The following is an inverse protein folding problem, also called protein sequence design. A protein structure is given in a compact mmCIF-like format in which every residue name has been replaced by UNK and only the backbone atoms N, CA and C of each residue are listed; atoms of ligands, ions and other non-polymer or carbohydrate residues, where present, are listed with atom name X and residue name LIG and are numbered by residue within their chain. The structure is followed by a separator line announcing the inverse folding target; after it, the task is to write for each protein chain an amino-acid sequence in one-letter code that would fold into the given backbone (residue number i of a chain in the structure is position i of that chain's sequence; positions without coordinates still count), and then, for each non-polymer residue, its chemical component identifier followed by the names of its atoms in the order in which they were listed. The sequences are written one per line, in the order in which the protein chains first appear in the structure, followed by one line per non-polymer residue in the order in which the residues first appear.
data_IF_533173946468
#
_entry.id   IF_533173946468
#
_cell.length_a   1.000
_cell.length_b   1.000
_cell.length_c   1.000
_cell.angle_alpha   90.00
_cell.angle_beta   90.00
_cell.angle_gamma   90.00
#
_symmetry.space_group_name_H-M   'P 1'
#
loop_
_entity.id
_entity.type
_entity.pdbx_description
1 polymer ?
#
# COMPACT_ATOMS: atom_id res chain seq x y z
N UNK A 1 -23.30 -93.59 -14.95
CA UNK A 1 -24.51 -92.10 -15.91
C UNK A 1 -25.87 -91.68 -14.78
N UNK A 2 -25.11 -90.31 -14.48
CA UNK A 2 -26.11 -89.58 -14.64
C UNK A 2 -27.23 -89.03 -13.85
N UNK A 3 -27.35 -88.02 -12.88
CA UNK A 3 -27.46 -86.73 -13.32
C UNK A 3 -27.35 -85.50 -11.91
N UNK A 4 -26.88 -84.45 -12.49
CA UNK A 4 -26.91 -83.15 -11.76
C UNK A 4 -28.02 -82.42 -11.15
N UNK A 5 -27.59 -81.40 -10.05
CA UNK A 5 -28.99 -81.12 -8.49
C UNK A 5 -29.40 -79.91 -9.14
N UNK A 6 -30.44 -79.63 -8.51
CA UNK A 6 -31.11 -77.98 -8.51
C UNK A 6 -31.24 -77.51 -6.94
N UNK A 7 -30.67 -76.69 -6.79
CA UNK A 7 -30.95 -75.05 -6.00
C UNK A 7 -31.58 -75.34 -4.68
N UNK A 8 -30.47 -74.54 -3.67
CA UNK A 8 -31.31 -74.04 -3.10
C UNK A 8 -30.54 -72.95 -2.21
N UNK A 9 -31.34 -72.10 -2.09
CA UNK A 9 -30.42 -70.34 -2.01
C UNK A 9 -30.23 -70.61 -0.59
N UNK A 10 -28.98 -69.81 -0.65
CA UNK A 10 -28.15 -69.15 1.09
C UNK A 10 -27.76 -67.59 0.73
N UNK A 11 -28.69 -67.04 1.14
CA UNK A 11 -28.17 -65.58 1.30
C UNK A 11 -26.98 -65.43 2.28
N UNK A 12 -25.71 -64.17 1.35
CA UNK A 12 -24.48 -64.30 2.21
C UNK A 12 -24.92 -62.93 2.10
N UNK A 13 -24.95 -62.75 3.55
CA UNK A 13 -24.51 -61.12 4.48
C UNK A 13 -23.13 -60.34 3.75
N UNK A 14 -22.40 -59.78 2.74
CA UNK A 14 -21.94 -59.05 2.79
C UNK A 14 -20.55 -58.26 3.60
N UNK A 15 -19.61 -57.86 4.08
CA UNK A 15 -18.76 -57.83 4.93
C UNK A 15 -19.04 -56.03 4.23
N UNK A 16 -19.68 -55.20 4.71
CA UNK A 16 -19.72 -54.01 3.87
C UNK A 16 -20.18 -52.95 5.44
N UNK A 17 -20.40 -53.30 6.22
CA UNK A 17 -20.68 -52.34 7.13
C UNK A 17 -19.79 -52.18 8.18
N UNK A 18 -18.84 -52.56 8.62
CA UNK A 18 -17.05 -51.94 9.24
C UNK A 18 -16.75 -50.38 8.39
N UNK A 19 -16.28 -50.89 7.61
CA UNK A 19 -15.29 -49.74 6.63
C UNK A 19 -16.53 -48.05 6.39
N UNK A 20 -17.27 -48.46 6.37
CA UNK A 20 -18.11 -47.39 6.16
C UNK A 20 -17.89 -46.63 7.89
N UNK A 21 -18.13 -47.06 9.00
CA UNK A 21 -18.16 -46.62 10.34
C UNK A 21 -16.66 -46.06 10.58
N UNK A 22 -15.68 -46.63 10.53
CA UNK A 22 -14.04 -45.84 10.22
C UNK A 22 -14.06 -44.62 9.47
N UNK A 23 -14.61 -44.69 8.23
CA UNK A 23 -14.26 -43.18 7.24
C UNK A 23 -15.13 -42.18 7.99
N UNK A 24 -16.38 -42.22 8.44
CA UNK A 24 -17.13 -41.23 9.04
C UNK A 24 -16.96 -41.00 10.33
N UNK A 25 -15.79 -41.64 11.49
CA UNK A 25 -15.17 -41.12 12.32
C UNK A 25 -13.95 -40.48 12.37
N UNK A 26 -13.23 -41.10 10.73
CA UNK A 26 -11.96 -40.01 10.39
C UNK A 26 -12.36 -38.36 10.12
N UNK A 27 -13.41 -38.52 9.37
CA UNK A 27 -14.14 -36.99 8.68
C UNK A 27 -14.43 -36.53 9.61
N UNK A 28 -15.66 -36.95 11.23
CA UNK A 28 -15.64 -36.32 12.14
C UNK A 28 -14.84 -35.51 13.01
N UNK A 29 -13.41 -36.78 13.10
CA UNK A 29 -12.42 -35.75 13.88
C UNK A 29 -11.21 -34.94 13.43
N UNK A 30 -11.39 -35.12 11.90
CA UNK A 30 -10.87 -33.91 10.66
C UNK A 30 -11.34 -32.62 10.75
N UNK A 31 -13.01 -32.80 11.01
CA UNK A 31 -13.68 -31.53 11.36
C UNK A 31 -13.95 -31.08 12.20
N UNK A 32 -14.05 -31.69 13.32
CA UNK A 32 -13.77 -31.42 15.28
C UNK A 32 -12.07 -30.29 15.02
N UNK A 33 -11.43 -30.87 14.46
CA UNK A 33 -9.57 -30.49 14.76
C UNK A 33 -9.95 -29.11 14.10
N UNK A 34 -10.40 -28.94 12.76
CA UNK A 34 -10.20 -27.52 11.53
C UNK A 34 -11.68 -26.76 12.81
N UNK A 35 -12.32 -26.59 13.18
CA UNK A 35 -13.32 -25.71 14.03
C UNK A 35 -12.25 -25.66 14.82
N UNK A 36 -11.68 -26.07 16.20
CA UNK A 36 -11.23 -26.17 17.15
C UNK A 36 -9.64 -25.38 16.61
N UNK A 37 -9.18 -25.52 15.64
CA UNK A 37 -7.86 -24.79 15.09
C UNK A 37 -8.44 -23.28 14.73
N UNK A 38 -9.83 -23.43 13.86
CA UNK A 38 -10.55 -21.85 13.48
C UNK A 38 -10.66 -21.15 14.68
N UNK A 39 -11.58 -21.58 15.61
CA UNK A 39 -11.62 -21.20 17.07
C UNK A 39 -10.57 -20.65 17.85
N UNK A 40 -9.38 -21.06 18.06
CA UNK A 40 -8.09 -20.49 18.49
C UNK A 40 -7.71 -20.12 17.83
N UNK A 41 -7.68 -19.76 16.66
CA UNK A 41 -6.89 -18.94 15.70
C UNK A 41 -7.91 -17.29 15.76
N UNK A 42 -9.12 -17.42 16.00
CA UNK A 42 -10.30 -15.83 16.28
C UNK A 42 -10.02 -16.00 17.69
N UNK A 43 -9.81 -16.61 18.76
CA UNK A 43 -9.20 -16.12 20.23
C UNK A 43 -8.02 -15.50 20.22
N UNK A 44 -6.96 -16.07 19.50
CA UNK A 44 -5.77 -14.91 19.40
C UNK A 44 -5.99 -13.69 18.76
N UNK A 45 -6.65 -13.48 18.09
CA UNK A 45 -6.65 -12.46 17.37
C UNK A 45 -7.17 -11.29 18.20
N UNK A 46 -8.52 -11.78 19.08
CA UNK A 46 -9.34 -10.86 19.75
C UNK A 46 -8.52 -10.21 20.95
N UNK A 47 -7.60 -11.21 21.40
CA UNK A 47 -6.52 -11.10 22.62
C UNK A 47 -5.41 -9.68 21.98
N UNK A 48 -4.85 -10.36 20.96
CA UNK A 48 -3.89 -9.19 20.44
C UNK A 48 -4.62 -7.82 20.25
N UNK A 49 -5.84 -7.31 20.03
CA UNK A 49 -6.75 -6.42 19.71
C UNK A 49 -7.61 -5.65 21.19
N UNK A 50 -7.28 -6.16 22.08
CA UNK A 50 -8.76 -6.19 23.91
C UNK A 50 -7.69 -5.32 24.36
N UNK A 51 -6.49 -5.18 24.19
CA UNK A 51 -5.15 -4.50 25.11
C UNK A 51 -5.03 -3.23 25.08
N UNK A 52 -6.00 -2.56 24.08
CA UNK A 52 -5.20 -0.94 23.65
C UNK A 52 -6.74 -0.53 23.88
N UNK A 53 -6.94 0.50 25.31
CA UNK A 53 -7.84 1.15 25.87
C UNK A 53 -8.18 1.49 27.29
N UNK A 54 -7.23 2.64 27.92
CA UNK A 54 -7.51 3.40 28.76
C UNK A 54 -6.60 3.86 29.92
N UNK A 55 -6.30 5.29 28.94
CA UNK A 55 -5.44 6.16 30.20
C UNK A 55 -6.27 7.75 29.16
N UNK A 56 -6.83 8.41 30.34
CA UNK A 56 -7.79 9.65 29.91
C UNK A 56 -6.55 10.92 29.78
N UNK A 57 -7.21 11.70 28.95
CA UNK A 57 -6.59 13.12 29.12
C UNK A 57 -6.83 14.04 30.43
N UNK A 58 -5.47 14.29 31.10
CA UNK A 58 -5.70 15.61 31.68
C UNK A 58 -4.49 16.86 31.63
N UNK A 59 -5.66 17.60 31.01
CA UNK A 59 -4.71 18.85 30.55
C UNK A 59 -3.78 19.73 31.99
N UNK A 60 -2.57 20.06 31.25
CA UNK A 60 -2.15 21.07 32.52
C UNK A 60 -1.43 21.97 31.38
N UNK A 61 -1.71 22.96 31.62
CA UNK A 61 -0.54 24.66 30.99
C UNK A 61 1.05 24.43 31.50
N UNK A 62 1.90 24.79 30.87
CA UNK A 62 2.88 25.72 31.36
C UNK A 62 3.38 26.73 29.94
N UNK A 63 3.63 27.44 29.90
CA UNK A 63 4.12 28.78 29.55
C UNK A 63 5.86 28.80 29.98
N UNK A 64 6.70 28.97 28.82
CA UNK A 64 8.22 29.25 29.12
C UNK A 64 8.62 30.00 27.92
N UNK A 65 8.96 31.38 27.52
CA UNK A 65 9.79 32.00 26.62
C UNK A 65 11.29 31.30 26.48
N UNK A 66 11.60 31.58 25.00
CA UNK A 66 12.79 32.53 24.88
C UNK A 66 13.70 31.98 23.86
N UNK A 67 13.98 33.37 22.75
CA UNK A 67 15.47 33.62 22.32
C UNK A 67 15.99 32.48 20.89
N UNK A 68 16.21 33.29 19.94
CA UNK A 68 16.91 34.59 19.92
C UNK A 68 16.60 35.13 17.78
N UNK A 69 16.72 35.93 17.75
CA UNK A 69 16.82 36.85 16.40
C UNK A 69 18.18 36.33 16.17
N UNK A 70 17.95 36.36 14.68
CA UNK A 70 19.35 36.78 14.09
C UNK A 70 18.85 37.77 12.53
N UNK A 71 19.21 38.85 12.66
CA UNK A 71 19.54 40.44 12.12
C UNK A 71 19.84 39.86 10.71
N UNK A 72 19.86 39.93 9.52
CA UNK A 72 19.92 40.27 8.74
C UNK A 72 19.47 41.30 7.41
N UNK A 73 20.56 42.55 7.27
CA UNK A 73 19.63 43.52 6.72
C UNK A 73 20.11 43.42 4.85
N UNK A 74 19.77 44.55 3.94
CA UNK A 74 19.85 44.98 3.20
C UNK A 74 20.62 45.04 1.58
N UNK A 75 19.56 45.08 0.77
CA UNK A 75 20.54 45.16 -0.47
C UNK A 75 19.87 44.90 -1.87
N UNK A 76 19.21 46.34 -2.30
CA UNK A 76 18.72 46.53 -3.26
C UNK A 76 19.81 45.81 -4.38
N UNK A 77 18.86 46.31 -5.45
CA UNK A 77 19.44 46.60 -7.54
C UNK A 77 18.63 45.00 -8.45
N UNK A 78 18.08 44.75 -9.09
CA UNK A 78 17.61 45.73 -10.31
C UNK A 78 17.89 45.63 -11.79
N UNK A 79 16.46 45.17 -12.52
CA UNK A 79 16.63 44.63 -13.65
C UNK A 79 15.52 44.17 -14.02
N UNK A 80 14.52 45.11 -14.64
CA UNK A 80 13.16 44.73 -15.22
C UNK A 80 14.08 44.78 -16.89
N UNK A 81 13.53 43.31 -17.82
CA UNK A 81 13.43 43.17 -18.45
C UNK A 81 12.06 42.50 -19.31
N UNK A 82 11.44 43.70 -19.63
CA UNK A 82 10.30 43.23 -20.92
C UNK A 82 10.91 42.24 -21.83
N UNK A 83 10.27 41.05 -21.96
CA UNK A 83 9.77 40.50 -22.94
C UNK A 83 8.43 40.14 -23.04
N UNK A 84 8.04 41.26 -24.50
CA UNK A 84 7.23 41.28 -25.48
C UNK A 84 6.67 39.87 -25.85
N UNK A 85 5.17 39.07 -25.69
CA UNK A 85 5.19 37.47 -26.29
C UNK A 85 3.62 38.12 -26.75
N UNK A 86 4.06 37.96 -27.89
CA UNK A 86 2.69 38.17 -28.23
C UNK A 86 0.95 37.24 -28.18
N UNK A 87 0.57 37.74 -27.64
CA UNK A 87 -0.84 36.97 -27.28
C UNK A 87 -1.42 36.49 -28.37
N UNK A 88 -2.01 35.28 -29.15
CA UNK A 88 -3.02 35.07 -29.86
C UNK A 88 -3.07 34.12 -29.24
N UNK A 89 -5.02 35.11 -28.72
CA UNK A 89 -6.21 34.68 -28.35
C UNK A 89 -6.65 33.69 -28.75
N UNK A 90 -6.91 31.88 -28.29
CA UNK A 90 -7.68 31.05 -28.85
C UNK A 90 -8.38 31.03 -27.32
N UNK A 91 -9.62 31.46 -27.19
CA UNK A 91 -10.71 31.21 -26.15
C UNK A 91 -10.93 29.67 -25.95
N UNK A 92 -10.04 28.89 -25.49
CA UNK A 92 -10.46 27.42 -25.26
C UNK A 92 -11.47 27.36 -24.11
N UNK A 93 -12.40 27.28 -24.49
CA UNK A 93 -13.43 27.71 -23.38
C UNK A 93 -13.23 26.15 -22.26
N UNK A 94 -13.02 26.62 -21.33
CA UNK A 94 -12.39 25.21 -19.84
C UNK A 94 -13.82 24.82 -19.86
N UNK A 95 -13.65 23.62 -19.95
CA UNK A 95 -14.61 22.39 -20.62
C UNK A 95 -13.94 21.29 -18.59
N UNK A 96 -13.26 21.55 -18.41
CA UNK A 96 -12.37 21.08 -17.38
C UNK A 96 -13.32 21.15 -15.69
N UNK A 97 -14.41 22.63 -15.96
CA UNK A 97 -15.55 22.39 -14.58
C UNK A 97 -16.56 21.12 -14.50
N UNK A 98 -16.40 19.98 -15.64
CA UNK A 98 -17.65 19.43 -15.24
C UNK A 98 -16.93 18.28 -14.45
N UNK A 99 -15.48 17.69 -14.37
CA UNK A 99 -15.09 16.55 -14.18
C UNK A 99 -15.61 16.60 -12.23
N UNK A 100 -15.49 17.30 -11.41
CA UNK A 100 -15.89 17.31 -10.52
C UNK A 100 -17.07 18.05 -10.06
N UNK A 101 -17.67 17.42 -9.03
CA UNK A 101 -19.01 17.63 -8.43
C UNK A 101 -18.84 18.33 -7.13
N UNK A 102 -19.66 19.55 -6.86
CA UNK A 102 -20.08 20.20 -5.60
C UNK A 102 -20.38 19.31 -5.25
N UNK A 103 -19.71 19.29 -3.51
CA UNK A 103 -20.63 18.29 -2.69
C UNK A 103 -21.78 18.38 -2.18
N UNK A 104 -22.04 19.46 -2.71
CA UNK A 104 -24.00 19.87 -1.55
C UNK A 104 -24.79 18.97 -2.90
N UNK A 105 -24.27 18.76 -4.38
CA UNK A 105 -24.98 18.47 -5.10
C UNK A 105 -25.47 16.78 -4.89
N UNK A 106 -24.72 16.07 -3.72
CA UNK A 106 -24.35 14.84 -4.17
C UNK A 106 -24.73 14.03 -2.94
N UNK A 107 -24.46 12.36 -2.75
CA UNK A 107 -23.93 11.97 -1.66
C UNK A 107 -22.39 11.55 -1.90
N UNK A 108 -21.94 11.71 -0.87
CA UNK A 108 -20.14 11.64 -0.97
C UNK A 108 -19.99 10.36 0.16
N UNK A 109 -18.33 10.26 0.49
CA UNK A 109 -17.99 9.46 0.81
C UNK A 109 -16.45 9.71 1.21
N UNK A 110 -16.18 10.19 2.72
CA UNK A 110 -14.78 10.52 3.02
C UNK A 110 -14.49 9.12 3.50
N UNK A 111 -13.07 9.26 3.66
CA UNK A 111 -11.81 8.47 4.65
C UNK A 111 -11.02 8.67 5.13
N UNK A 112 -10.52 8.59 6.07
CA UNK A 112 -9.01 8.86 6.38
C UNK A 112 -7.81 7.81 5.79
N UNK A 113 -6.82 8.73 5.46
CA UNK A 113 -5.76 7.86 5.14
C UNK A 113 -4.49 7.19 6.53
N UNK A 114 -3.39 6.91 6.28
CA UNK A 114 -2.74 6.17 7.89
C UNK A 114 -1.89 5.44 7.59
N UNK A 115 -0.88 6.01 8.14
CA UNK A 115 0.83 4.95 8.43
C UNK A 115 1.39 5.65 6.92
N UNK A 116 2.45 4.84 6.37
CA UNK A 116 2.91 5.54 5.69
C UNK A 116 2.53 5.79 4.15
N UNK A 117 3.57 6.25 2.78
CA UNK A 117 2.95 6.92 1.83
C UNK A 117 2.01 5.49 1.05
N UNK A 118 2.49 4.01 1.25
CA UNK A 118 1.98 3.43 0.13
C UNK A 118 0.39 2.71 1.42
N UNK A 119 0.47 3.01 2.49
CA UNK A 119 -0.55 2.27 3.11
C UNK A 119 -2.08 3.64 3.25
N UNK A 120 -1.30 5.17 2.37
CA UNK A 120 -2.30 5.87 2.37
C UNK A 120 -2.78 5.59 0.84
N UNK A 121 -1.68 5.06 -0.01
CA UNK A 121 -2.66 4.52 -1.28
C UNK A 121 -3.23 3.27 -1.15
N UNK A 122 -3.18 2.32 -0.14
CA UNK A 122 -3.99 1.17 -0.14
C UNK A 122 -5.47 1.70 0.55
N UNK A 123 -5.33 2.71 1.54
CA UNK A 123 -6.34 3.75 1.63
C UNK A 123 -7.61 4.16 0.84
N UNK A 124 -6.85 5.03 -0.14
CA UNK A 124 -7.30 5.62 -0.87
C UNK A 124 -7.87 4.04 -1.83
N UNK A 125 -7.52 3.62 -2.57
CA UNK A 125 -7.96 2.19 -3.31
C UNK A 125 -9.06 1.59 -2.45
N UNK A 126 -9.16 1.22 -1.04
CA UNK A 126 -10.27 0.97 -0.42
C UNK A 126 -11.87 1.54 0.01
N UNK A 127 -11.24 3.63 -0.09
CA UNK A 127 -12.09 4.14 -0.33
C UNK A 127 -13.16 4.16 -1.36
N UNK A 128 -12.13 4.22 -3.00
CA UNK A 128 -12.51 3.97 -3.81
C UNK A 128 -13.47 3.03 -4.37
N UNK A 129 -13.28 1.76 -4.12
CA UNK A 129 -14.01 0.55 -3.54
C UNK A 129 -15.61 0.41 -3.24
N UNK A 130 -14.95 1.87 -1.80
CA UNK A 130 -16.65 1.91 -0.74
C UNK A 130 -16.92 2.44 -1.30
N UNK A 131 -16.84 3.32 -2.56
CA UNK A 131 -17.78 4.86 -3.01
C UNK A 131 -18.25 3.84 -3.96
N UNK A 132 -17.46 3.13 -4.98
CA UNK A 132 -18.24 2.22 -6.08
C UNK A 132 -19.69 1.56 -5.64
N UNK A 133 -19.55 0.95 -4.40
CA UNK A 133 -20.30 -0.20 -3.91
C UNK A 133 -21.39 0.51 -3.55
N UNK A 134 -21.33 1.69 -2.82
CA UNK A 134 -22.35 2.58 -2.73
C UNK A 134 -22.59 3.48 -3.42
N UNK A 135 -22.65 3.83 -4.49
CA UNK A 135 -22.90 5.20 -5.63
C UNK A 135 -22.68 6.48 -5.16
N UNK A 136 -21.51 6.72 -4.82
CA UNK A 136 -21.19 8.00 -4.10
C UNK A 136 -20.11 8.45 -4.50
N UNK A 137 -20.11 9.85 -4.71
CA UNK A 137 -19.10 10.39 -4.85
C UNK A 137 -17.63 10.53 -3.67
N UNK A 138 -16.12 10.32 -4.04
CA UNK A 138 -15.33 10.00 -3.25
C UNK A 138 -15.04 11.53 -3.06
N UNK A 139 -14.89 12.18 -1.85
CA UNK A 139 -13.96 13.26 -1.64
C UNK A 139 -12.48 12.61 -1.48
N UNK A 140 -11.50 13.09 -2.03
CA UNK A 140 -9.98 12.63 -1.77
C UNK A 140 -9.35 13.43 -0.79
N UNK A 141 -9.30 12.50 -0.35
CA UNK A 141 -8.06 12.68 1.43
C UNK A 141 -7.28 13.50 0.87
N UNK A 142 -6.89 14.34 1.93
CA UNK A 142 -5.47 14.35 2.73
C UNK A 142 -4.54 13.49 2.75
N UNK A 143 -3.13 14.06 2.57
CA UNK A 143 -1.91 13.10 3.07
C UNK A 143 -0.95 13.12 3.83
N UNK A 144 -0.68 12.44 4.94
CA UNK A 144 0.37 12.71 5.81
C UNK A 144 1.42 12.93 5.01
N UNK A 145 2.24 13.65 6.07
CA UNK A 145 3.82 13.93 5.67
C UNK A 145 4.43 13.51 6.46
N UNK A 146 4.09 12.39 7.67
CA UNK A 146 4.87 12.04 8.12
C UNK A 146 3.73 10.31 8.87
N UNK A 147 3.97 9.51 8.29
CA UNK A 147 3.30 8.01 8.61
C UNK A 147 4.03 7.11 9.40
N UNK A 148 5.51 7.32 9.65
CA UNK A 148 5.90 6.51 11.12
C UNK A 148 5.46 6.13 11.90
N UNK A 149 5.72 5.31 12.32
CA UNK A 149 5.31 4.07 13.34
C UNK A 149 6.21 3.91 14.29
N UNK A 150 6.69 4.80 15.33
CA UNK A 150 7.37 4.37 16.28
C UNK A 150 7.51 3.04 17.05
N UNK A 151 6.19 2.52 17.35
CA UNK A 151 6.10 1.16 18.38
C UNK A 151 5.30 0.04 17.67
N UNK A 152 4.93 0.40 16.55
CA UNK A 152 3.92 -0.73 15.59
C UNK A 152 2.40 -0.84 16.19
N UNK A 153 2.26 -0.17 17.22
CA UNK A 153 0.91 -0.24 18.03
C UNK A 153 -0.04 0.84 17.57
N UNK A 154 0.53 2.02 17.52
CA UNK A 154 -0.14 3.25 17.29
C UNK A 154 -0.31 3.37 15.72
N UNK A 155 -1.64 3.95 15.05
CA UNK A 155 -2.11 4.31 14.17
C UNK A 155 -1.60 5.94 14.31
N UNK A 156 -1.00 6.17 12.75
CA UNK A 156 -1.08 7.76 12.74
C UNK A 156 -2.04 8.18 11.40
N UNK A 157 -2.85 9.12 12.04
CA UNK A 157 -3.82 9.98 11.20
C UNK A 157 -4.05 11.10 10.82
N UNK A 158 -4.64 11.40 9.63
CA UNK A 158 -4.67 12.84 9.21
C UNK A 158 -4.92 13.85 10.66
N UNK A 159 -5.95 13.85 11.80
CA UNK A 159 -6.22 14.75 12.71
C UNK A 159 -5.12 14.97 13.55
N UNK A 160 -4.08 14.61 13.54
CA UNK A 160 -2.02 14.95 14.13
C UNK A 160 -1.70 16.33 12.91
N UNK A 161 -2.63 17.48 12.76
CA UNK A 161 -1.68 18.44 12.19
C UNK A 161 -0.66 18.40 11.12
N UNK A 162 -0.07 17.48 10.55
CA UNK A 162 0.54 17.31 9.72
C UNK A 162 0.37 16.18 8.33
N UNK A 163 -0.76 16.86 7.64
CA UNK A 163 -1.14 16.91 6.40
C UNK A 163 -1.43 17.68 5.44
N UNK A 164 -1.24 17.01 3.92
CA UNK A 164 -1.24 18.03 2.99
C UNK A 164 -2.77 17.87 1.92
N UNK A 165 -3.38 18.62 1.05
CA UNK A 165 -4.26 18.48 0.00
C UNK A 165 -3.65 17.33 -1.13
N UNK A 166 -4.98 16.35 -1.26
CA UNK A 166 -4.46 15.47 -2.46
C UNK A 166 -3.77 16.46 -3.71
N UNK A 167 -4.14 17.50 -4.06
CA UNK A 167 -3.55 18.19 -5.00
C UNK A 167 -2.00 18.97 -5.36
N UNK A 168 -1.70 18.68 -3.65
CA UNK A 168 -0.61 19.05 -3.31
C UNK A 168 0.65 18.03 -4.06
N UNK A 169 0.20 16.22 -3.91
CA UNK A 169 1.05 15.32 -4.50
C UNK A 169 0.41 14.88 -5.67
N UNK A 170 -0.81 14.68 -6.10
CA UNK A 170 -1.48 14.30 -7.24
C UNK A 170 -2.40 15.57 -7.83
N UNK A 171 -2.45 15.29 -9.76
CA UNK A 171 -3.11 15.60 -10.59
C UNK A 171 -4.37 15.34 -10.53
N UNK A 172 -5.83 16.44 -9.77
CA UNK A 172 -7.22 16.02 -9.09
C UNK A 172 -7.97 15.33 -10.54
N UNK A 173 -7.46 17.06 -11.49
CA UNK A 173 -8.87 16.43 -13.10
C UNK A 173 -7.93 14.89 -13.16
N UNK A 174 -6.76 14.82 -13.74
CA UNK A 174 -6.40 13.49 -14.26
C UNK A 174 -7.16 12.08 -13.46
N UNK A 175 -7.01 12.21 -11.49
CA UNK A 175 -7.39 11.27 -11.28
C UNK A 175 -8.77 11.09 -11.34
N UNK A 176 -10.01 12.08 -11.57
CA UNK A 176 -10.99 12.40 -11.49
C UNK A 176 -11.95 12.09 -12.96
N UNK A 177 -10.65 12.49 -13.94
CA UNK A 177 -11.70 11.67 -15.22
C UNK A 177 -11.21 10.21 -15.21
N UNK A 178 -10.14 9.51 -14.97
CA UNK A 178 -10.04 8.07 -14.70
C UNK A 178 -11.06 7.27 -13.98
N UNK A 179 -11.23 8.22 -13.12
CA UNK A 179 -12.28 7.39 -11.88
C UNK A 179 -13.30 7.35 -12.51
N UNK A 180 -14.19 8.93 -13.72
CA UNK A 180 -15.68 8.85 -13.98
C UNK A 180 -15.48 7.46 -15.17
N UNK A 181 -14.81 6.96 -15.76
CA UNK A 181 -14.62 6.12 -16.89
C UNK A 181 -15.02 4.98 -16.28
N UNK A 182 -15.23 4.25 -15.00
CA UNK A 182 -15.34 3.33 -13.87
C UNK A 182 -16.82 3.86 -13.27
N UNK A 183 -17.03 4.71 -12.97
CA UNK A 183 -18.80 4.89 -12.65
C UNK A 183 -18.40 5.62 -10.84
N UNK A 184 -17.21 6.01 -10.90
CA UNK A 184 -17.03 6.50 -9.60
C UNK A 184 -16.76 8.37 -9.64
N UNK A 185 -17.57 9.22 -8.87
CA UNK A 185 -17.19 10.77 -9.39
C UNK A 185 -16.33 11.13 -8.03
N UNK A 186 -15.79 12.33 -8.55
CA UNK A 186 -15.09 12.88 -7.35
C UNK A 186 -15.97 14.15 -7.03
N UNK A 187 -15.70 14.47 -5.47
CA UNK A 187 -16.74 15.20 -4.83
C UNK A 187 -15.23 16.60 -4.73
N UNK A 188 -15.93 17.97 -4.80
CA UNK A 188 -15.00 19.32 -4.59
C UNK A 188 -15.22 19.60 -3.04
N UNK A 189 -14.42 19.96 -2.12
CA UNK A 189 -14.05 19.78 -1.26
C UNK A 189 -14.61 18.64 0.41
N UNK A 190 -14.49 19.28 1.41
CA UNK A 190 -14.93 18.35 2.78
C UNK A 190 -16.18 18.70 3.06
N UNK A 191 -17.10 17.37 3.34
CA UNK A 191 -18.65 17.46 4.05
C UNK A 191 -18.10 18.19 5.39
N UNK A 192 -18.68 19.45 5.80
CA UNK A 192 -18.98 19.91 7.30
C UNK A 192 -19.17 19.14 8.33
N UNK A 193 -19.96 18.12 8.24
CA UNK A 193 -20.72 17.70 8.91
C UNK A 193 -21.25 16.13 8.82
N UNK A 194 -20.06 15.07 8.41
CA UNK A 194 -20.39 13.80 7.44
C UNK A 194 -20.84 12.91 8.80
N UNK A 195 -21.17 11.87 8.49
CA UNK A 195 -21.73 10.70 9.60
C UNK A 195 -20.68 9.31 9.77
N UNK A 196 -19.76 9.47 10.60
CA UNK A 196 -19.10 8.64 10.37
C UNK A 196 -19.21 7.58 11.15
N UNK A 197 -18.39 6.36 10.15
CA UNK A 197 -18.48 5.22 10.11
C UNK A 197 -17.59 4.21 10.84
N UNK A 198 -17.47 3.49 11.75
CA UNK A 198 -16.63 2.57 12.63
C UNK A 198 -16.59 1.47 11.94
N UNK A 199 -15.50 1.51 10.98
CA UNK A 199 -14.70 0.50 10.07
C UNK A 199 -14.21 -0.91 11.44
N UNK A 200 -13.95 -0.79 12.65
CA UNK A 200 -13.52 -1.78 13.37
C UNK A 200 -14.38 -2.40 13.38
N UNK A 201 -15.70 -2.53 13.65
CA UNK A 201 -16.80 -3.45 13.83
C UNK A 201 -16.99 -4.67 12.64
N UNK A 202 -16.59 -4.65 11.67
CA UNK A 202 -16.34 -4.61 10.58
C UNK A 202 -15.16 -6.22 9.85
N UNK A 203 -14.68 -6.24 10.68
CA UNK A 203 -13.08 -7.07 10.30
C UNK A 203 -13.98 -8.01 9.16
N UNK A 204 -13.34 -7.76 7.78
CA UNK A 204 -13.66 -7.76 7.10
C UNK A 204 -13.28 -8.92 6.25
N UNK A 205 -12.42 -10.23 6.87
CA UNK A 205 -11.57 -10.92 6.76
C UNK A 205 -12.82 -11.98 6.95
N UNK A 206 -13.52 -11.79 7.98
CA UNK A 206 -14.47 -12.92 8.55
C UNK A 206 -15.83 -12.76 7.75
N UNK A 207 -16.41 -11.69 7.44
CA UNK A 207 -17.74 -11.06 6.89
C UNK A 207 -17.70 -10.35 5.67
N UNK A 208 -17.10 -11.01 5.16
CA UNK A 208 -17.14 -10.35 3.54
C UNK A 208 -18.07 -9.05 3.19
N UNK A 209 -19.17 -9.32 3.19
CA UNK A 209 -20.27 -8.32 2.74
C UNK A 209 -21.09 -7.75 4.11
N UNK A 210 -20.32 -7.86 5.32
CA UNK A 210 -21.14 -6.55 6.47
C UNK A 210 -21.16 -5.98 6.60
N UNK A 211 -19.73 -4.58 6.03
CA UNK A 211 -19.62 -3.40 6.21
C UNK A 211 -20.47 -3.20 4.69
N UNK A 212 -20.41 -3.42 3.74
CA UNK A 212 -21.33 -2.93 2.66
C UNK A 212 -22.57 -3.23 2.90
N UNK A 213 -23.78 -4.04 3.78
CA UNK A 213 -24.67 -4.13 4.04
C UNK A 213 -25.01 -3.18 4.88
N UNK A 214 -24.24 -3.03 5.57
CA UNK A 214 -23.76 -2.19 6.71
C UNK A 214 -24.13 -0.28 6.16
N UNK A 215 -23.31 -0.09 5.36
CA UNK A 215 -23.41 1.05 4.24
C UNK A 215 -24.22 1.18 3.56
N UNK A 216 -24.68 0.11 3.01
CA UNK A 216 -26.52 0.24 2.00
C UNK A 216 -27.46 0.47 3.04
N UNK A 217 -27.30 -0.28 4.16
CA UNK A 217 -28.49 0.48 5.24
C UNK A 217 -28.41 1.90 5.42
N UNK A 218 -27.57 2.54 5.55
CA UNK A 218 -27.50 3.97 5.60
C UNK A 218 -27.18 4.44 4.29
N UNK A 219 -28.08 4.52 3.24
CA UNK A 219 -28.35 4.80 1.74
C UNK A 219 -28.88 6.10 2.35
N UNK A 220 -29.64 6.59 3.20
CA UNK A 220 -30.25 8.00 3.34
C UNK A 220 -29.48 9.06 4.18
N UNK A 221 -28.07 8.36 4.61
CA UNK A 221 -27.23 9.75 4.91
C UNK A 221 -26.57 10.16 3.39
N UNK A 222 -26.72 11.49 3.74
CA UNK A 222 -26.15 12.25 2.55
C UNK A 222 -24.26 12.31 2.62
N UNK A 223 -24.14 12.39 3.49
CA UNK A 223 -22.58 12.49 3.73
C UNK A 223 -21.92 11.49 4.82
N UNK A 224 -21.14 10.46 4.11
CA UNK A 224 -20.40 9.84 5.04
C UNK A 224 -18.97 9.66 5.37
N UNK A 225 -18.55 9.40 6.37
CA UNK A 225 -16.79 9.38 6.97
C UNK A 225 -16.48 8.10 7.26
N UNK A 226 -15.60 7.40 6.42
CA UNK A 226 -14.85 6.00 6.91
C UNK A 226 -13.80 6.09 7.64
N UNK A 227 -14.12 6.38 8.90
CA UNK A 227 -13.30 6.15 10.27
C UNK A 227 -12.87 4.96 11.42
N UNK A 228 -11.73 4.45 11.76
CA UNK A 228 -10.19 4.95 11.44
C UNK A 228 -10.37 4.45 9.64
N UNK A 229 -9.01 5.05 9.25
CA UNK A 229 -8.35 4.43 7.73
C UNK A 229 -8.62 3.12 7.26
N UNK A 230 -9.49 2.88 6.02
CA UNK A 230 -10.17 1.79 5.74
C UNK A 230 -8.65 0.91 4.79
N UNK A 231 -7.84 0.97 4.95
CA UNK A 231 -6.42 -0.04 4.86
C UNK A 231 -6.95 -1.06 5.30
N UNK A 232 -6.27 -1.80 4.70
CA UNK A 232 -6.53 -3.92 4.72
C UNK A 232 -7.67 -3.81 5.46
N UNK A 233 -8.58 -3.24 5.23
CA UNK A 233 -10.49 -3.55 6.20
C UNK A 233 -11.24 -4.13 4.80
N UNK A 234 -10.65 -4.61 3.66
CA UNK A 234 -11.76 -4.61 2.52
C UNK A 234 -10.90 -6.36 2.24
N UNK A 235 -12.44 -7.02 2.02
CA UNK A 235 -12.38 -8.54 1.80
C UNK A 235 -11.18 -8.42 -0.03
N UNK A 236 -10.29 -9.35 0.39
CA UNK A 236 -9.47 -9.45 -1.00
C UNK A 236 -10.91 -9.75 -2.25
N UNK A 237 -11.99 -10.84 -2.33
CA UNK A 237 -12.80 -10.63 -3.33
C UNK A 237 -14.11 -9.65 -3.41
N UNK A 238 -13.94 -8.66 -2.62
CA UNK A 238 -14.49 -7.25 -2.98
C UNK A 238 -13.41 -6.25 -3.50
N UNK A 239 -12.23 -6.71 -3.01
CA UNK A 239 -10.91 -5.85 -4.27
C UNK A 239 -11.11 -6.33 -5.69
N UNK A 240 -11.14 -7.56 -5.66
CA UNK A 240 -10.88 -8.34 -6.93
C UNK A 240 -12.03 -8.00 -8.09
N UNK A 241 -13.68 -7.85 -7.53
CA UNK A 241 -14.59 -7.35 -8.59
C UNK A 241 -14.28 -5.75 -9.21
N UNK A 242 -13.62 -5.09 -8.53
CA UNK A 242 -13.13 -3.59 -8.89
C UNK A 242 -12.02 -3.57 -9.33
N UNK A 243 -10.94 -4.90 -9.53
CA UNK A 243 -9.47 -4.86 -10.42
C UNK A 243 -9.40 -3.08 -11.74
N UNK A 244 -10.61 -3.05 -12.73
CA UNK A 244 -10.31 -1.99 -13.72
C UNK A 244 -9.93 -1.12 -13.07
N UNK A 245 -11.30 -0.81 -11.99
CA UNK A 245 -11.30 0.68 -10.89
C UNK A 245 -9.70 0.66 -10.67
N UNK A 246 -8.93 0.06 -9.28
CA UNK A 246 -7.94 0.18 -9.07
C UNK A 246 -6.74 0.48 -9.67
N UNK A 247 -6.89 -0.50 -11.13
CA UNK A 247 -5.72 -0.23 -11.95
C UNK A 247 -5.75 1.36 -12.50
N UNK A 248 -6.59 1.51 -12.93
CA UNK A 248 -7.59 2.84 -13.55
C UNK A 248 -6.73 4.21 -12.68
N UNK A 249 -6.60 3.62 -11.38
CA UNK A 249 -7.12 4.69 -10.33
C UNK A 249 -5.53 5.00 -10.13
N UNK A 250 -4.81 3.57 -9.54
CA UNK A 250 -3.30 3.80 -9.76
C UNK A 250 -2.62 4.01 -11.00
N UNK A 251 -2.88 4.10 -12.34
CA UNK A 251 -2.46 5.07 -13.56
C UNK A 251 -2.13 6.22 -13.42
N UNK A 252 -3.85 6.65 -12.88
CA UNK A 252 -3.69 7.95 -12.78
C UNK A 252 -3.88 8.95 -12.05
N UNK A 253 -3.17 7.92 -10.43
CA UNK A 253 -1.98 8.95 -9.34
C UNK A 253 -1.10 9.60 -10.48
N UNK A 254 -0.99 10.13 -11.11
CA UNK A 254 0.20 10.93 -11.83
C UNK A 254 0.86 12.39 -10.74
N UNK A 255 1.93 12.81 -10.47
CA UNK A 255 2.50 13.32 -9.75
C UNK A 255 2.11 14.81 -9.84
N UNK A 256 1.76 15.39 -8.68
CA UNK A 256 1.78 16.81 -9.34
C UNK A 256 3.32 17.59 -9.86
N UNK A 257 3.30 18.54 -10.40
CA UNK A 257 4.28 19.38 -11.44
C UNK A 257 5.32 19.82 -9.95
N UNK A 258 5.70 19.50 -9.20
CA UNK A 258 6.51 19.70 -8.59
C UNK A 258 7.05 18.51 -8.10
N UNK A 259 6.71 17.38 -7.97
CA UNK A 259 6.79 16.30 -8.08
C UNK A 259 7.30 15.23 -9.08
N UNK A 260 6.78 15.80 -10.15
CA UNK A 260 7.12 15.24 -10.98
C UNK A 260 8.47 16.00 -11.57
N UNK A 261 8.59 16.72 -11.88
CA UNK A 261 10.13 17.70 -11.50
C UNK A 261 11.34 17.31 -10.90
N UNK A 262 11.08 16.84 -9.72
CA UNK A 262 11.69 15.98 -8.63
C UNK A 262 12.65 14.91 -8.79
N UNK A 263 11.35 13.99 -9.68
CA UNK A 263 11.55 12.42 -9.79
C UNK A 263 12.61 12.56 -11.30
N UNK A 264 12.45 13.68 -12.14
CA UNK A 264 13.08 13.99 -13.80
C UNK A 264 14.70 13.80 -13.19
N UNK A 265 14.84 15.39 -11.89
CA UNK A 265 15.76 15.65 -11.59
C UNK A 265 16.72 14.58 -11.16
N UNK A 266 16.00 13.57 -10.76
CA UNK A 266 16.94 12.65 -9.83
C UNK A 266 17.44 11.73 -11.16
N UNK A 267 16.68 11.25 -12.37
CA UNK A 267 16.66 10.66 -13.45
C UNK A 267 17.66 11.44 -14.01
N UNK A 268 18.17 12.64 -14.16
CA UNK A 268 19.22 12.78 -14.68
C UNK A 268 20.13 13.18 -14.18
N UNK A 269 20.29 12.67 -12.46
CA UNK A 269 21.11 12.89 -11.39
C UNK A 269 22.25 11.39 -11.51
N UNK A 270 21.00 10.93 -12.14
CA UNK A 270 21.54 9.18 -11.64
C UNK A 270 22.46 9.12 -12.85
N UNK A 271 21.56 9.42 -14.38
CA UNK A 271 22.33 9.56 -15.78
C UNK A 271 23.82 10.16 -15.85
N UNK A 272 24.09 11.17 -14.64
CA UNK A 272 24.69 12.03 -14.63
C UNK A 272 26.29 11.28 -13.81
N UNK A 273 25.68 10.88 -12.32
CA UNK A 273 26.35 10.03 -12.18
C UNK A 273 27.04 8.76 -12.55
N UNK A 274 26.51 7.97 -13.78
CA UNK A 274 26.64 6.85 -14.05
C UNK A 274 26.60 6.70 -15.62
N UNK A 275 26.85 7.80 -16.07
CA UNK A 275 26.95 7.37 -17.92
C UNK A 275 26.04 6.89 -18.67
N UNK A 276 24.82 6.55 -17.61
CA UNK A 276 23.30 5.40 -18.40
C UNK A 276 22.62 6.70 -18.10
N UNK A 277 21.19 6.22 -19.59
CA UNK A 277 20.18 6.50 -19.44
C UNK A 277 19.27 5.81 -18.88
N UNK A 278 19.39 4.47 -18.70
CA UNK A 278 19.01 3.17 -17.44
C UNK A 278 19.25 3.02 -16.17
N UNK A 279 18.74 2.58 -15.43
CA UNK A 279 18.65 1.79 -14.37
C UNK A 279 17.91 0.98 -13.85
N UNK A 280 18.34 -0.01 -12.84
CA UNK A 280 17.75 -0.73 -12.12
C UNK A 280 17.85 -0.06 -10.64
N UNK A 281 16.52 -1.07 -9.82
CA UNK A 281 16.07 -0.43 -8.20
C UNK A 281 16.03 -1.42 -7.42
N UNK A 282 16.80 -1.40 -6.44
CA UNK A 282 16.44 -1.87 -5.18
C UNK A 282 15.93 -1.06 -4.01
N UNK A 283 14.38 -1.60 -3.86
CA UNK A 283 14.31 -1.12 -2.35
C UNK A 283 14.83 -2.22 -1.21
N UNK A 284 15.58 -1.67 -0.17
CA UNK A 284 15.78 -2.49 1.04
C UNK A 284 15.36 -1.76 2.05
N UNK A 285 14.91 -2.99 3.32
CA UNK A 285 14.51 -2.03 4.42
C UNK A 285 15.18 -2.90 5.33
N UNK A 286 15.93 -2.01 6.51
CA UNK A 286 16.93 -1.96 6.79
C UNK A 286 16.78 -0.54 8.00
N UNK A 287 15.65 -0.38 8.23
CA UNK A 287 15.27 0.70 9.46
C UNK A 287 14.84 -0.15 10.52
N UNK A 288 15.06 0.71 11.91
CA UNK A 288 15.32 0.54 13.60
C UNK A 288 13.40 0.09 13.29
N UNK A 289 12.47 0.20 12.69
CA UNK A 289 10.95 0.56 12.90
C UNK A 289 11.21 -1.19 12.18
N UNK A 290 11.43 -1.20 10.42
CA UNK A 290 11.34 -2.23 10.25
C UNK A 290 11.91 -3.61 10.43
N UNK A 291 12.70 -3.73 11.76
CA UNK A 291 13.55 -4.88 12.41
C UNK A 291 12.43 -5.19 13.65
N UNK A 292 11.68 -4.31 14.15
CA UNK A 292 10.97 -4.57 15.55
C UNK A 292 9.48 -5.29 14.87
N UNK A 293 9.08 -4.72 13.01
CA UNK A 293 7.65 -5.33 12.63
C UNK A 293 8.20 -6.67 12.28
N UNK A 294 9.87 -7.00 11.95
CA UNK A 294 9.87 -8.32 11.55
C UNK A 294 10.14 -9.69 12.83
N UNK A 295 10.53 -9.03 13.83
CA UNK A 295 9.98 -9.44 15.08
C UNK A 295 8.82 -10.29 15.79
N UNK A 296 7.91 -9.41 15.14
CA UNK A 296 6.30 -9.54 15.21
C UNK A 296 5.89 -10.68 14.05
N UNK A 297 6.18 -10.06 12.65
CA UNK A 297 5.81 -10.97 12.12
C UNK A 297 6.22 -12.10 11.36
N UNK A 298 7.65 -12.16 12.26
CA UNK A 298 7.92 -13.75 11.73
C UNK A 298 7.22 -15.11 12.65
N UNK A 299 6.69 -15.34 11.76
CA UNK A 299 5.78 -17.18 12.36
C UNK A 299 5.96 -18.06 11.38
N UNK A 300 7.55 -18.85 10.96
CA UNK A 300 7.41 -20.06 10.14
C UNK A 300 6.21 -20.75 10.44
N UNK A 301 5.41 -21.50 11.37
CA UNK A 301 4.50 -22.57 11.60
C UNK A 301 3.37 -22.00 10.59
N UNK A 302 3.40 -20.27 10.45
CA UNK A 302 1.95 -20.24 9.78
C UNK A 302 2.69 -18.96 8.07
N UNK A 303 4.02 -19.95 7.60
CA UNK A 303 4.90 -19.79 6.08
C UNK A 303 4.98 -18.24 6.56
N UNK A 304 5.30 -17.39 7.86
CA UNK A 304 5.64 -16.01 7.49
C UNK A 304 7.22 -16.03 7.81
N UNK A 305 8.13 -16.74 7.53
CA UNK A 305 9.48 -16.85 7.84
C UNK A 305 10.52 -16.11 6.78
N UNK A 306 9.56 -15.04 5.87
CA UNK A 306 10.20 -14.42 4.97
C UNK A 306 10.66 -12.88 5.03
N UNK A 307 10.40 -11.93 6.10
CA UNK A 307 10.60 -10.80 6.77
C UNK A 307 11.96 -10.27 6.47
N UNK A 308 13.29 -11.02 6.65
CA UNK A 308 14.74 -10.46 6.53
C UNK A 308 15.08 -11.02 5.88
N UNK A 309 14.84 -12.31 5.01
CA UNK A 309 15.57 -13.31 4.57
C UNK A 309 16.12 -12.53 3.44
N UNK A 310 17.12 -12.85 3.23
CA UNK A 310 18.71 -12.87 2.29
C UNK A 310 19.02 -11.16 1.58
N UNK A 311 18.47 -10.43 3.15
CA UNK A 311 19.18 -8.63 2.95
C UNK A 311 20.39 -8.68 3.04
N UNK A 312 21.26 -9.41 3.95
CA UNK A 312 22.84 -9.50 4.02
C UNK A 312 23.27 -10.55 2.60
N UNK A 313 22.29 -10.43 1.72
CA UNK A 313 22.89 -11.34 0.58
C UNK A 313 22.53 -11.02 -0.46
N UNK A 314 21.97 -9.64 -0.33
CA UNK A 314 20.92 -9.11 -1.27
C UNK A 314 21.84 -8.75 -3.08
N UNK A 315 22.83 -8.90 -2.82
CA UNK A 315 23.43 -8.47 -4.07
C UNK A 315 23.71 -10.15 -4.64
N UNK A 316 23.98 -10.83 -3.89
CA UNK A 316 23.35 -12.60 -4.76
C UNK A 316 21.92 -12.58 -5.10
N UNK A 317 21.29 -12.18 -4.63
CA UNK A 317 19.98 -12.09 -5.46
C UNK A 317 19.69 -11.46 -5.93
N UNK A 318 20.13 -10.46 -6.22
CA UNK A 318 20.05 -9.98 -8.03
C UNK A 318 20.84 -10.36 -8.96
N UNK A 319 21.87 -11.24 -8.56
CA UNK A 319 22.70 -11.59 -9.94
C UNK A 319 21.79 -12.78 -9.82
N UNK A 320 21.04 -14.20 -9.22
CA UNK A 320 20.00 -14.89 -9.14
C UNK A 320 18.43 -14.80 -9.98
N UNK A 321 18.45 -13.11 -9.87
CA UNK A 321 17.35 -12.68 -10.89
C UNK A 321 17.19 -12.39 -11.84
N UNK A 322 18.64 -12.30 -12.84
CA UNK A 322 19.43 -12.11 -13.59
C UNK A 322 19.48 -10.39 -13.88
N UNK A 323 19.77 -9.86 -12.31
CA UNK A 323 20.03 -8.22 -12.82
C UNK A 323 21.39 -8.17 -13.70
N UNK A 324 21.75 -7.17 -14.94
CA UNK A 324 22.73 -7.36 -15.67
C UNK A 324 23.53 -6.51 -14.38
N UNK A 325 24.99 -6.28 -14.27
CA UNK A 325 25.62 -5.52 -13.15
C UNK A 325 26.32 -4.42 -14.14
N UNK A 326 26.79 -4.50 -15.41
CA UNK A 326 26.83 -3.28 -15.96
C UNK A 326 25.68 -2.22 -15.89
N UNK A 327 24.52 -2.43 -15.35
CA UNK A 327 22.88 -1.66 -15.77
C UNK A 327 23.29 -0.95 -13.70
N UNK A 328 23.60 0.35 -13.84
CA UNK A 328 23.83 1.02 -12.71
C UNK A 328 22.41 0.87 -11.71
N UNK A 329 22.71 0.40 -10.06
CA UNK A 329 21.98 -0.31 -9.38
C UNK A 329 21.53 1.01 -8.61
N UNK A 330 20.43 1.78 -8.37
CA UNK A 330 19.89 2.93 -7.63
C UNK A 330 19.55 1.83 -6.34
N UNK A 331 19.97 2.35 -5.06
CA UNK A 331 19.58 1.68 -3.70
C UNK A 331 18.81 2.27 -3.06
N UNK A 332 17.22 2.21 -2.90
CA UNK A 332 16.43 2.98 -1.37
C UNK A 332 16.20 2.50 -0.62
N UNK A 333 16.38 3.19 0.74
CA UNK A 333 15.66 2.91 2.16
C UNK A 333 15.64 4.28 2.54
N UNK A 334 14.33 4.32 3.69
CA UNK A 334 14.54 5.53 5.24
C UNK A 334 15.79 5.56 5.32
N UNK A 335 17.04 6.19 4.76
CA UNK A 335 18.37 6.74 5.26
C UNK A 335 18.49 6.74 6.79
N UNK A 336 17.79 7.80 7.03
CA UNK A 336 17.95 8.45 9.16
C UNK A 336 17.64 7.56 9.83
N UNK A 337 16.85 6.37 9.25
CA UNK A 337 16.29 5.59 10.04
C UNK A 337 16.81 3.89 10.12
N UNK A 338 17.84 4.08 9.19
CA UNK A 338 18.61 2.64 8.85
C UNK A 338 19.76 2.48 9.52
N UNK A 339 19.48 1.07 10.04
CA UNK A 339 20.58 0.32 11.38
C UNK A 339 21.82 0.66 10.44
N UNK A 340 22.90 1.15 10.91
CA UNK A 340 24.28 1.54 10.16
C UNK A 340 25.36 -0.31 9.62
N UNK A 341 24.82 -0.67 10.84
CA UNK A 341 25.64 -2.60 10.48
C UNK A 341 24.85 -3.44 9.57
N UNK A 342 23.50 -2.97 9.49
CA UNK A 342 22.90 -3.69 8.67
C UNK A 342 22.80 -2.82 7.10
N UNK A 343 22.63 -1.97 6.96
CA UNK A 343 22.77 -1.02 5.65
C UNK A 343 24.33 -1.69 5.18
N UNK A 344 25.39 -1.13 6.13
CA UNK A 344 26.97 -2.05 5.96
C UNK A 344 27.02 -3.17 5.58
N UNK A 345 25.95 -4.22 5.75
CA UNK A 345 26.44 -5.08 5.40
C UNK A 345 25.35 -5.52 4.04
N UNK A 346 24.24 -4.94 3.76
CA UNK A 346 23.65 -4.67 2.48
C UNK A 346 24.86 -4.18 1.22
N UNK A 347 25.15 -3.23 1.55
CA UNK A 347 25.98 -2.30 0.70
C UNK A 347 27.08 -3.05 -0.05
N UNK A 348 27.88 -4.05 1.28
CA UNK A 348 29.09 -5.19 1.02
C UNK A 348 28.58 -5.64 -0.02
N UNK A 349 27.17 -6.69 0.58
CA UNK A 349 26.55 -7.59 -0.69
C UNK A 349 26.92 -7.67 -2.03
N UNK A 350 26.53 -6.27 -2.29
CA UNK A 350 26.06 -5.18 -3.90
C UNK A 350 27.28 -5.19 -3.97
N UNK A 351 28.06 -4.38 -3.64
CA UNK A 351 29.46 -4.20 -4.30
C UNK A 351 30.15 -5.38 -4.43
N UNK A 352 30.31 -6.91 -3.25
CA UNK A 352 30.99 -7.74 -3.83
C UNK A 352 30.59 -8.71 -4.72
N UNK A 353 28.92 -8.95 -5.23
CA UNK A 353 28.67 -9.15 -6.36
C UNK A 353 28.54 -8.22 -8.02
N UNK A 354 30.14 -6.93 -7.62
CA UNK A 354 30.17 -6.54 -8.96
C UNK A 354 29.11 -5.54 -9.26
N UNK A 355 27.89 -4.79 -8.71
CA UNK A 355 27.43 -4.00 -8.86
C UNK A 355 27.85 -2.25 -8.20
N UNK A 356 27.69 -1.46 -9.52
CA UNK A 356 27.84 0.04 -8.90
C UNK A 356 26.20 0.69 -8.47
N UNK A 357 26.58 0.44 -7.06
CA UNK A 357 25.69 1.36 -6.82
C UNK A 357 25.52 2.49 -6.40
N UNK A 358 24.21 3.42 -6.40
CA UNK A 358 23.75 4.80 -6.24
C UNK A 358 23.40 5.00 -5.02
N UNK A 359 23.30 5.29 -3.86
CA UNK A 359 22.39 5.78 -3.31
C UNK A 359 21.43 6.34 -3.15
N UNK A 360 20.09 6.58 -2.59
CA UNK A 360 18.75 7.36 -2.93
C UNK A 360 18.96 8.59 -1.66
N UNK A 361 19.94 8.18 -0.92
CA UNK A 361 20.46 9.32 -0.05
C UNK A 361 21.49 10.78 -0.96
N UNK A 362 22.00 9.94 -1.84
CA UNK A 362 22.81 11.01 -2.59
C UNK A 362 22.23 12.05 -3.30
N UNK A 363 20.92 11.02 -3.97
CA UNK A 363 20.10 11.93 -5.06
C UNK A 363 19.13 13.06 -4.38
N UNK A 364 19.15 12.79 -2.88
CA UNK A 364 18.21 13.44 -2.26
C UNK A 364 18.70 14.91 -1.32
N UNK A 365 20.12 15.21 -1.23
CA UNK A 365 20.96 16.06 -0.69
C UNK A 365 20.05 17.38 -0.93
N UNK A 366 19.88 18.06 0.21
CA UNK A 366 18.85 19.36 -0.01
C UNK A 366 17.90 19.21 -0.50
N UNK A 367 16.64 18.16 -0.42
CA UNK A 367 15.91 18.29 -0.91
C UNK A 367 14.14 18.95 -0.28
N UNK A 368 15.00 18.95 1.47
CA UNK A 368 13.57 19.30 2.52
C UNK A 368 12.42 18.81 2.54
N UNK A 369 12.63 17.85 1.74
CA UNK A 369 11.12 16.58 1.57
C UNK A 369 11.27 15.91 2.54
N UNK A 370 9.86 15.91 3.43
CA UNK A 370 9.26 14.86 4.14
C UNK A 370 9.19 13.71 3.79
N UNK A 371 9.37 12.71 4.82
CA UNK A 371 9.58 10.92 4.95
C UNK A 371 8.84 10.92 3.70
N UNK A 372 7.21 11.66 3.80
CA UNK A 372 6.34 10.47 2.74
C UNK A 372 6.63 11.22 1.65
N UNK A 373 7.16 12.28 1.07
CA UNK A 373 7.43 13.27 -0.08
C UNK A 373 8.49 12.00 -0.77
N UNK A 374 9.58 11.73 0.08
CA UNK A 374 10.84 11.37 -0.12
C UNK A 374 10.49 9.35 -1.10
N UNK A 375 9.52 9.06 0.23
CA UNK A 375 9.07 7.90 -0.26
C UNK A 375 8.22 8.42 -1.63
N UNK A 376 7.40 8.92 -1.94
CA UNK A 376 6.83 8.82 -3.40
C UNK A 376 7.35 9.65 -4.13
N UNK A 377 8.86 10.05 -4.22
CA UNK A 377 9.41 10.07 -5.32
C UNK A 377 10.34 8.86 -5.82
N UNK A 378 10.81 8.28 -4.56
CA UNK A 378 11.35 6.41 -4.45
C UNK A 378 10.38 5.79 -5.32
N UNK A 379 8.93 5.84 -5.38
CA UNK A 379 8.15 5.01 -5.61
C UNK A 379 8.03 5.33 -7.09
N UNK A 380 8.01 6.56 -7.42
CA UNK A 380 7.52 7.18 -9.28
C UNK A 380 9.50 6.44 -9.95
N UNK A 381 10.13 6.74 -8.89
CA UNK A 381 11.14 5.66 -9.80
C UNK A 381 11.74 4.60 -9.66
N UNK A 382 10.88 3.60 -8.58
CA UNK A 382 10.73 2.67 -9.06
C UNK A 382 10.19 2.13 -10.17
N UNK A 383 8.96 3.06 -10.12
CA UNK A 383 7.69 2.75 -11.70
C UNK A 383 8.61 2.54 -12.88
N UNK A 384 9.48 3.61 -12.80
CA UNK A 384 10.50 3.91 -14.19
C UNK A 384 11.44 3.20 -14.20
N UNK A 385 11.80 2.54 -13.21
CA UNK A 385 13.30 1.56 -13.31
C UNK A 385 13.03 0.36 -14.51
N UNK A 386 13.99 0.27 -15.23
CA UNK A 386 13.84 -0.63 -16.33
C UNK A 386 13.64 -2.20 -15.52
N UNK A 387 14.45 -2.66 -14.54
CA UNK A 387 14.11 -3.86 -13.39
C UNK A 387 13.89 -3.29 -12.14
N UNK A 388 13.23 -4.04 -11.50
CA UNK A 388 12.83 -3.27 -9.41
C UNK A 388 12.74 -5.11 -8.90
N UNK A 389 13.65 -4.70 -7.84
CA UNK A 389 13.78 -5.35 -6.57
C UNK A 389 13.64 -5.36 -5.14
N UNK A 390 12.64 -5.91 -4.51
CA UNK A 390 12.68 -5.44 -2.74
C UNK A 390 12.17 -6.34 -1.97
N UNK A 391 11.27 -6.16 -0.93
CA UNK A 391 11.16 -6.89 0.17
C UNK A 391 9.70 -6.92 0.03
N UNK A 392 9.43 -8.55 -0.28
CA UNK A 392 7.72 -8.34 0.01
C UNK A 392 6.72 -8.72 0.52
N UNK A 393 7.47 -8.42 2.09
CA UNK A 393 6.78 -8.29 3.31
C UNK A 393 6.48 -7.01 3.35
N UNK A 394 6.72 -5.50 2.64
CA UNK A 394 7.10 -4.32 2.85
C UNK A 394 5.91 -4.08 1.74
N UNK A 395 4.58 -3.10 1.97
CA UNK A 395 3.90 -2.67 1.55
C UNK A 395 3.97 -1.70 0.49
N UNK A 396 5.34 -1.17 0.61
CA UNK A 396 5.84 -0.07 -0.30
C UNK A 396 6.24 -0.94 -1.72
N UNK A 397 7.12 -2.21 -1.67
CA UNK A 397 7.89 -3.07 -2.67
C UNK A 397 5.88 -3.69 -3.07
N UNK A 398 5.78 -4.61 -2.56
CA UNK A 398 4.09 -5.09 -3.18
C UNK A 398 3.63 -4.11 -3.93
N UNK A 399 3.42 -2.99 -3.42
CA UNK A 399 2.75 -2.20 -4.51
C UNK A 399 3.01 -1.99 -5.34
N UNK A 400 4.38 -1.75 -5.28
CA UNK A 400 5.40 -1.45 -6.82
C UNK A 400 5.09 -2.49 -7.55
N UNK A 401 5.51 -3.85 -7.46
CA UNK A 401 5.38 -4.96 -7.99
C UNK A 401 3.95 -5.18 -8.62
N UNK A 402 2.89 -5.23 -7.74
CA UNK A 402 1.57 -4.64 -7.87
C UNK A 402 1.41 -3.44 -9.62
N UNK A 403 1.71 -2.75 -9.25
CA UNK A 403 1.49 -1.53 -10.67
C UNK A 403 2.46 -1.97 -11.65
N UNK A 404 4.12 -2.24 -11.52
CA UNK A 404 4.66 -2.90 -12.75
C UNK A 404 4.28 -4.02 -12.93
N UNK A 405 3.46 -4.74 -12.76
CA UNK A 405 3.04 -6.16 -13.48
C UNK A 405 1.93 -5.30 -14.30
N UNK A 406 1.01 -4.94 -13.93
CA UNK A 406 0.09 -4.53 -14.47
C UNK A 406 0.49 -3.78 -15.94
N UNK A 407 1.47 -2.68 -15.59
CA UNK A 407 2.23 -2.26 -17.15
C UNK A 407 2.83 -3.17 -17.55
N UNK A 408 3.08 -4.20 -17.42
CA UNK A 408 4.21 -5.42 -18.27
C UNK A 408 5.78 -5.25 -17.41
N UNK A 409 5.86 -4.27 -16.92
CA UNK A 409 7.56 -4.15 -16.19
C UNK A 409 8.11 -5.54 -15.21
N UNK A 410 9.13 -5.57 -15.28
CA UNK A 410 10.10 -6.80 -14.72
C UNK A 410 9.85 -6.15 -13.30
N UNK A 411 9.56 -6.69 -12.28
CA UNK A 411 9.68 -6.99 -10.84
C UNK A 411 9.77 -8.37 -10.05
N UNK A 412 10.72 -8.09 -8.73
CA UNK A 412 10.93 -9.59 -7.92
C UNK A 412 10.89 -9.04 -6.77
N UNK A 413 10.98 -9.93 -5.46
CA UNK A 413 11.43 -9.22 -4.61
C UNK A 413 12.41 -10.44 -3.63
N UNK A 414 13.83 -9.64 -2.95
CA UNK A 414 15.17 -10.75 -2.96
C UNK A 414 14.65 -11.68 -1.49
N UNK A 415 13.67 -11.58 -0.74
CA UNK A 415 13.33 -12.32 0.60
C UNK A 415 12.65 -13.43 0.42
N UNK A 416 12.34 -13.89 -0.96
CA UNK A 416 11.73 -15.07 -1.00
C UNK A 416 10.17 -14.97 -0.56
N UNK A 417 9.64 -15.94 -0.01
CA UNK A 417 8.38 -16.43 0.52
C UNK A 417 7.48 -15.85 -0.20
N UNK A 418 5.73 -15.67 0.74
CA UNK A 418 4.31 -15.20 0.05
C UNK A 418 4.46 -13.54 0.00
N UNK A 419 3.74 -13.33 -0.28
CA UNK A 419 3.86 -11.28 -0.85
C UNK A 419 2.20 -10.98 0.14
N UNK A 420 2.37 -10.72 1.49
CA UNK A 420 1.63 -10.55 2.75
C UNK A 420 0.21 -9.82 2.18
N UNK A 421 0.33 -8.68 1.24
CA UNK A 421 -0.36 -7.62 0.64
C UNK A 421 -1.46 -8.56 -0.95
N UNK A 422 -1.24 -9.34 -0.88
CA UNK A 422 -2.19 -10.71 -1.84
C UNK A 422 -3.13 -10.62 -1.50
N UNK A 423 -3.66 -10.83 0.01
CA UNK A 423 -4.49 -11.02 1.15
C UNK A 423 -5.48 -10.17 1.09
N UNK A 424 -5.23 -8.62 0.54
CA UNK A 424 -6.06 -7.70 0.50
C UNK A 424 -6.54 -7.30 -1.04
N UNK A 425 -5.63 -7.31 -1.77
CA UNK A 425 -4.89 -6.95 -2.89
C UNK A 425 -4.70 -8.14 -3.85
N UNK A 426 -5.45 -8.81 -4.22
CA UNK A 426 -5.24 -10.26 -4.26
C UNK A 426 -5.11 -10.47 -6.44
N UNK A 427 -4.34 -9.68 -6.82
CA UNK A 427 -3.62 -9.30 -8.02
C UNK A 427 -2.29 -9.67 -8.77
N UNK A 428 -1.57 -10.45 -7.62
CA UNK A 428 -0.37 -10.96 -8.06
C UNK A 428 -0.71 -12.17 -8.87
N UNK A 429 -0.27 -12.44 -10.18
CA UNK A 429 -0.39 -13.36 -10.65
C UNK A 429 0.93 -13.65 -10.80
N UNK A 430 0.80 -15.15 -9.98
CA UNK A 430 2.12 -15.89 -9.74
C UNK A 430 2.81 -16.37 -11.12
N UNK A 431 2.16 -15.82 -12.31
CA UNK A 431 2.99 -16.35 -13.71
C UNK A 431 3.70 -15.23 -14.54
N UNK A 432 3.72 -14.30 -13.59
CA UNK A 432 4.87 -13.37 -13.93
C UNK A 432 5.72 -13.23 -12.83
N UNK A 433 5.37 -13.37 -11.75
CA UNK A 433 6.22 -13.69 -10.84
C UNK A 433 8.06 -14.33 -10.79
#
# INVERSE_FOLDING_TARGET
MALKPSLSARVLAGPGAERRRSRSRLLTVACLLTLAMWLRYQHSVQLAFSSSGSSGSSSTASTAAAAAAVDDGGGAVGGSADVDSGSTGGTSADSSGGLMQPIDKGKSLQFDVCNGFTNQRIALMSGLVLAAETNRSVVLPDWLLNGYLADSKTFVSAGSNNSVPFEAWFRPQAFAQALAAHGVRVAAGKAAQPWDVLIKRFDSQSQTNALISFLRKKRARQHLNIHPCPAFRMPGALMARHKNLLQAAAAALQPAQRFAGLIEARRAEIATKTGSQGFNLLHVRVEKDWLKLCEWYQNPAEGRDNCMNNTDTVGQQLLRHGFDTEVPLVVTTSFPDAVPDLLQQVLASISGSGYRAVLGSELAAGSGLSREESALVDYYLALQAGRFIGNSVSTFTAFIILERSWLGRFSRHYNGGNVPLELFLPFYDASNS
#
